data_IF_743136584736
#
_entry.id   IF_743136584736
#
_cell.length_a   1.000
_cell.length_b   1.000
_cell.length_c   1.000
_cell.angle_alpha   90.00
_cell.angle_beta   90.00
_cell.angle_gamma   90.00
#
_symmetry.space_group_name_H-M   'P 1'
#
loop_
_entity.id
_entity.type
_entity.pdbx_description
1 polymer ?
#
# COMPACT_ATOMS: atom_id res chain seq x y z
N UNK A 1 2.53 -4.69 -17.09
CA UNK A 1 2.47 -4.59 -15.95
C UNK A 1 4.34 -5.26 -15.79
N UNK A 2 4.92 -6.14 -16.35
CA UNK A 2 6.36 -6.43 -15.55
C UNK A 2 7.44 -5.08 -16.40
N UNK A 3 7.29 -4.85 -17.74
CA UNK A 3 7.87 -3.30 -17.95
C UNK A 3 8.03 -2.31 -17.55
N UNK A 4 6.91 -1.83 -16.96
CA UNK A 4 6.52 -0.86 -15.80
C UNK A 4 7.37 -1.20 -14.86
N UNK A 5 7.21 -1.94 -14.05
CA UNK A 5 7.81 -2.81 -12.57
C UNK A 5 9.57 -2.68 -12.73
N UNK A 6 9.70 -2.96 -13.68
CA UNK A 6 11.37 -2.92 -14.39
C UNK A 6 11.93 -1.33 -13.68
N UNK A 7 11.44 -0.59 -14.82
CA UNK A 7 11.40 0.88 -15.07
C UNK A 7 11.66 1.25 -13.49
N UNK A 8 10.22 1.53 -12.49
CA UNK A 8 10.19 1.88 -11.57
C UNK A 8 9.76 1.45 -10.46
N UNK A 9 9.92 0.26 -10.06
CA UNK A 9 10.40 -0.21 -9.10
C UNK A 9 11.66 -1.29 -8.38
N UNK A 10 11.93 -1.70 -9.25
CA UNK A 10 13.12 -2.75 -9.15
C UNK A 10 14.37 -2.23 -8.82
N UNK A 11 14.26 -1.00 -9.23
CA UNK A 11 15.92 -0.51 -9.18
C UNK A 11 15.70 0.16 -8.06
N UNK A 12 14.85 0.15 -7.05
CA UNK A 12 14.75 1.20 -6.07
C UNK A 12 14.87 0.06 -4.63
N UNK A 13 15.61 -0.12 -4.15
CA UNK A 13 15.54 -0.97 -2.98
C UNK A 13 14.42 -1.03 -1.86
N UNK A 14 14.49 0.11 -1.42
CA UNK A 14 13.30 0.64 -0.38
C UNK A 14 11.98 -0.12 -1.07
N UNK A 15 11.61 -0.03 -2.08
CA UNK A 15 10.28 -0.06 -2.94
C UNK A 15 9.99 -1.86 -2.56
N UNK A 16 11.11 -2.46 -2.82
CA UNK A 16 10.95 -4.01 -3.08
C UNK A 16 10.96 -4.77 -1.65
N UNK A 17 11.71 -3.54 -0.89
CA UNK A 17 11.89 -3.94 0.63
C UNK A 17 10.33 -3.72 1.69
N UNK A 18 9.87 -2.83 1.38
CA UNK A 18 8.23 -2.24 1.88
C UNK A 18 7.15 -3.00 1.46
N UNK A 19 6.93 -3.93 -0.03
CA UNK A 19 6.69 -4.75 -1.24
C UNK A 19 6.13 -5.91 -0.07
N UNK A 20 7.67 -6.57 0.48
CA UNK A 20 7.69 -7.69 0.99
C UNK A 20 6.93 -7.80 1.91
N UNK A 21 7.48 -6.84 3.17
CA UNK A 21 6.37 -6.20 4.37
C UNK A 21 5.16 -6.59 4.32
N UNK A 22 4.83 -6.06 3.21
CA UNK A 22 3.03 -5.77 2.56
C UNK A 22 2.74 -7.23 2.25
N UNK A 23 3.58 -7.37 1.60
CA UNK A 23 3.16 -9.57 1.28
C UNK A 23 3.22 -9.96 2.77
N UNK A 24 4.27 -9.94 3.49
CA UNK A 24 3.98 -10.50 4.61
C UNK A 24 3.09 -10.18 5.52
N UNK A 25 2.18 -8.70 5.62
CA UNK A 25 0.77 -8.94 6.14
C UNK A 25 -0.24 -9.40 5.82
N UNK A 26 -0.03 -9.74 4.52
CA UNK A 26 -0.79 -10.25 3.92
C UNK A 26 -1.05 -11.85 4.16
N UNK A 27 0.05 -12.12 3.87
CA UNK A 27 0.24 -13.87 4.54
C UNK A 27 -0.33 -13.88 5.90
N UNK A 28 -0.05 -12.85 6.80
CA UNK A 28 -0.73 -13.07 7.88
C UNK A 28 -2.17 -12.75 7.88
N UNK A 29 -2.66 -12.87 7.14
CA UNK A 29 -4.23 -12.47 7.23
C UNK A 29 -5.00 -10.93 7.06
N UNK A 30 -4.03 -10.21 7.36
CA UNK A 30 -4.74 -8.58 7.46
C UNK A 30 -5.29 -7.75 6.69
N UNK A 31 -6.13 -7.43 6.13
CA UNK A 31 -6.99 -6.63 5.77
C UNK A 31 -6.51 -6.17 4.37
N UNK A 32 -4.99 -6.26 4.13
CA UNK A 32 -4.48 -6.25 3.30
C UNK A 32 -4.60 -7.31 2.15
N UNK A 33 -4.88 -8.51 2.57
CA UNK A 33 -5.21 -9.74 1.75
C UNK A 33 -6.09 -9.60 0.91
N UNK A 34 -7.29 -8.35 0.73
CA UNK A 34 -8.41 -7.60 -0.46
C UNK A 34 -7.30 -7.28 -2.24
N UNK A 35 -6.14 -6.94 -1.20
CA UNK A 35 -5.35 -6.09 -2.59
C UNK A 35 -4.38 -7.27 -3.25
N UNK A 36 -4.64 -7.64 -4.41
CA UNK A 36 -3.62 -7.80 -5.44
C UNK A 36 -2.06 -7.45 -5.55
N UNK A 37 -1.38 -8.44 -6.16
CA UNK A 37 0.09 -8.06 -5.91
C UNK A 37 0.30 -6.24 -6.55
N UNK A 38 -0.67 -6.15 -7.77
CA UNK A 38 -0.63 -5.15 -8.55
C UNK A 38 -0.93 -3.92 -7.88
N UNK A 39 -1.80 -3.63 -7.49
CA UNK A 39 -2.29 -3.05 -6.11
C UNK A 39 -1.29 -2.70 -5.31
N UNK A 40 -0.49 -3.89 -4.61
CA UNK A 40 0.30 -3.20 -3.83
C UNK A 40 1.64 -2.86 -4.66
N UNK A 41 1.73 -2.98 -5.54
CA UNK A 41 3.35 -2.49 -5.78
C UNK A 41 2.70 -1.29 -6.30
N UNK A 42 2.00 -0.93 -7.49
CA UNK A 42 1.48 0.97 -7.48
C UNK A 42 1.54 1.41 -6.18
N UNK A 43 0.73 0.95 -5.43
CA UNK A 43 0.74 1.77 -3.92
C UNK A 43 2.07 2.13 -3.35
N UNK A 44 2.88 1.13 -3.01
CA UNK A 44 4.31 1.65 -2.67
C UNK A 44 4.77 2.60 -3.88
N UNK A 45 4.80 2.11 -4.98
CA UNK A 45 5.32 3.46 -6.54
C UNK A 45 4.83 4.83 -5.76
N UNK A 46 3.75 4.91 -5.55
CA UNK A 46 2.88 6.04 -6.10
C UNK A 46 3.15 6.66 -3.93
N UNK A 47 3.72 6.41 -3.69
CA UNK A 47 4.06 6.62 -1.92
C UNK A 47 5.64 6.89 -2.16
N UNK A 48 6.07 6.20 -2.81
CA UNK A 48 7.29 6.45 -3.07
C UNK A 48 8.04 7.92 -3.38
N UNK A 49 8.00 8.77 -2.96
CA UNK A 49 9.16 10.53 -3.52
C UNK A 49 10.68 10.45 -3.02
N UNK A 50 10.96 11.14 -3.87
CA UNK A 50 12.78 11.61 -4.19
C UNK A 50 13.28 11.95 -2.33
N UNK A 51 12.46 12.56 -1.25
CA UNK A 51 12.55 12.79 0.12
C UNK A 51 12.83 11.73 0.49
N UNK A 52 12.30 10.30 0.63
CA UNK A 52 12.05 8.98 1.41
C UNK A 52 13.44 8.07 0.71
N UNK A 53 13.84 8.50 1.65
CA UNK A 53 15.43 7.56 2.19
C UNK A 53 15.19 6.69 2.93
N UNK A 54 14.82 6.28 3.39
CA UNK A 54 14.39 4.59 4.09
C UNK A 54 13.20 3.96 4.25
N UNK A 55 13.39 2.64 4.46
CA UNK A 55 12.48 1.72 4.90
C UNK A 55 11.14 2.11 5.32
N UNK A 56 11.12 2.35 6.70
CA UNK A 56 10.67 3.28 7.72
C UNK A 56 9.51 4.05 7.20
N UNK A 57 10.04 5.25 6.46
CA UNK A 57 9.89 6.08 5.65
C UNK A 57 8.69 5.96 4.69
N UNK A 58 8.77 5.12 3.97
CA UNK A 58 8.07 4.59 2.84
C UNK A 58 6.84 3.67 3.67
N UNK A 59 7.20 2.71 4.66
CA UNK A 59 6.28 1.95 5.02
C UNK A 59 4.78 2.82 5.51
N UNK A 60 5.86 3.83 6.81
CA UNK A 60 4.66 5.05 6.96
C UNK A 60 3.82 5.44 5.59
N UNK A 61 4.58 6.08 4.88
CA UNK A 61 3.97 6.97 3.64
C UNK A 61 3.16 6.10 3.40
N UNK A 62 3.02 4.60 2.89
CA UNK A 62 2.15 3.54 2.15
C UNK A 62 0.46 3.62 3.23
N UNK A 63 0.93 3.40 4.62
CA UNK A 63 0.28 3.69 5.87
C UNK A 63 -0.83 4.52 5.58
N UNK A 64 0.05 5.82 5.69
CA UNK A 64 -0.96 7.29 5.45
C UNK A 64 -1.36 7.42 4.59
N UNK A 65 -1.03 6.90 3.25
CA UNK A 65 -2.03 6.84 2.10
C UNK A 65 -3.29 6.21 2.32
N UNK A 66 -3.46 5.36 2.69
CA UNK A 66 -4.00 4.17 3.19
C UNK A 66 -5.20 4.67 4.22
N UNK A 67 -4.35 5.41 5.37
CA UNK A 67 -5.59 5.80 6.33
C UNK A 67 -6.26 7.23 6.11
N UNK A 68 -5.78 7.75 5.18
CA UNK A 68 -5.84 9.05 4.23
C UNK A 68 -7.44 8.26 3.76
N UNK A 69 -7.73 6.96 3.40
CA UNK A 69 -9.06 6.82 2.64
C UNK A 69 -8.83 6.87 1.34
N UNK A 70 -7.57 6.47 0.97
CA UNK A 70 -7.51 6.71 -0.88
C UNK A 70 -8.35 5.79 -1.44
N UNK A 71 -8.41 4.17 -1.07
CA UNK A 71 -9.43 3.41 -1.47
C UNK A 71 -10.95 3.84 -1.44
N UNK A 72 -11.19 4.73 -0.49
CA UNK A 72 -12.72 5.22 0.00
C UNK A 72 -13.48 5.64 -1.46
N UNK A 73 -14.98 5.05 -1.63
CA UNK A 73 -15.64 5.68 -2.71
C UNK A 73 -16.01 7.15 -1.96
N UNK A 74 -16.21 7.88 -3.39
CA UNK A 74 -16.33 9.50 -3.20
C UNK A 74 -14.98 10.46 -2.75
N UNK A 75 -14.00 9.89 -3.47
CA UNK A 75 -12.58 10.94 -3.75
C UNK A 75 -12.96 11.21 -4.55
N UNK A 76 -12.33 12.63 -5.14
CA UNK A 76 -12.37 13.22 -6.52
C UNK A 76 -11.08 12.94 -7.42
N UNK A 77 -11.07 11.64 -6.98
CA UNK A 77 -10.13 10.73 -8.42
C UNK A 77 -10.25 9.56 -8.51
N UNK A 78 -9.71 8.63 -9.54
CA UNK A 78 -9.73 7.28 -9.55
C UNK A 78 -9.11 6.60 -8.76
N UNK A 79 -8.84 6.46 -7.56
CA UNK A 79 -7.99 5.79 -6.41
C UNK A 79 -6.59 5.17 -6.69
N UNK A 80 -6.47 3.98 -7.23
CA UNK A 80 -4.91 3.45 -7.57
C UNK A 80 -5.40 3.26 -9.34
N UNK A 81 -4.37 4.30 -9.98
CA UNK A 81 -4.82 4.44 -11.33
C UNK A 81 -3.82 3.15 -11.90
N UNK A 82 -3.65 2.26 -12.89
CA UNK A 82 -2.79 1.27 -13.58
C UNK A 82 -2.58 2.43 -14.54
N UNK A 83 -1.27 2.19 -14.59
CA UNK A 83 -0.14 3.43 -15.47
C UNK A 83 -0.20 2.56 -16.52
N UNK A 84 -0.31 1.19 -17.26
CA UNK A 84 -0.31 -0.09 -17.81
C UNK A 84 -1.79 -0.13 -19.17
N UNK A 85 -2.74 0.69 -18.66
CA UNK A 85 -3.98 0.97 -18.89
C UNK A 85 -4.10 2.01 -19.97
N UNK A 86 -4.65 2.43 -21.06
CA UNK A 86 -5.40 3.99 -21.66
C UNK A 86 -6.10 4.64 -21.36
N UNK A 87 -7.12 3.86 -20.81
CA UNK A 87 -7.79 4.61 -19.41
C UNK A 87 -8.03 4.58 -18.35
N UNK A 88 -8.22 5.33 -17.84
CA UNK A 88 -8.32 5.74 -16.20
C UNK A 88 -8.88 4.78 -15.46
N UNK A 89 -8.18 3.63 -15.74
CA UNK A 89 -8.74 2.55 -14.24
C UNK A 89 -8.02 2.51 -13.04
N UNK A 90 -9.20 2.28 -12.26
CA UNK A 90 -8.61 2.03 -10.76
C UNK A 90 -8.59 0.31 -10.47
N UNK A 91 -6.88 0.02 -10.41
CA UNK A 91 -6.30 -1.00 -10.00
C UNK A 91 -7.09 -1.92 -9.12
N UNK A 92 -8.24 -0.88 -8.04
CA UNK A 92 -8.72 -1.47 -6.97
C UNK A 92 -10.01 -1.80 -7.39
N UNK A 93 -10.33 -1.36 -8.30
CA UNK A 93 -12.00 -1.41 -8.63
C UNK A 93 -12.68 -2.93 -8.19
N UNK A 94 -12.35 -3.67 -8.19
CA UNK A 94 -13.15 -5.17 -7.72
C UNK A 94 -13.21 -5.27 -6.03
N UNK A 95 -12.54 -4.39 -5.62
CA UNK A 95 -12.51 -4.22 -4.03
C UNK A 95 -13.50 -3.38 -3.64
N UNK A 96 -14.29 -4.19 -2.76
CA UNK A 96 -15.70 -3.84 -2.18
C UNK A 96 -15.72 -2.65 -1.06
N UNK A 97 -16.62 -2.13 -1.25
CA UNK A 97 -16.90 -0.79 -0.19
C UNK A 97 -16.43 -1.36 1.39
N UNK A 98 -16.84 -2.09 1.57
CA UNK A 98 -16.66 -3.04 3.07
C UNK A 98 -15.32 -2.97 3.02
N UNK A 99 -14.40 -3.66 2.22
CA UNK A 99 -13.09 -3.82 2.05
C UNK A 99 -12.22 -2.51 2.12
N UNK A 100 -12.83 -2.01 1.74
CA UNK A 100 -12.13 -0.54 1.55
C UNK A 100 -12.01 0.40 2.87
N UNK A 101 -13.15 -0.14 3.46
CA UNK A 101 -12.98 0.30 4.67
C UNK A 101 -12.49 -0.41 6.04
N UNK A 102 -12.59 -1.55 5.65
CA UNK A 102 -11.30 -2.43 6.91
C UNK A 102 -10.49 -1.97 6.56
N UNK A 103 -9.71 -1.86 5.41
CA UNK A 103 -8.10 -1.61 4.79
C UNK A 103 -7.74 0.00 5.39
N UNK A 104 -8.65 0.64 5.03
CA UNK A 104 -8.53 2.26 5.99
C UNK A 104 -8.65 2.10 7.38
N UNK A 105 -9.37 1.46 7.90
CA UNK A 105 -9.33 1.46 9.75
C UNK A 105 -8.40 0.76 9.56
N UNK A 106 -7.87 -0.38 9.19
CA UNK A 106 -6.66 -1.10 9.67
C UNK A 106 -5.55 -0.25 9.35
N UNK A 107 -5.33 0.24 8.43
CA UNK A 107 -4.30 1.27 8.28
C UNK A 107 -4.46 2.35 9.36
N UNK A 108 -5.31 2.97 9.50
CA UNK A 108 -5.50 3.99 10.85
C UNK A 108 -4.58 3.57 11.96
N UNK A 109 -5.14 2.27 12.57
CA UNK A 109 -4.31 1.46 13.54
C UNK A 109 -2.87 1.61 12.90
N UNK A 110 -2.22 0.99 12.38
CA UNK A 110 -1.39 0.56 11.65
C UNK A 110 -0.23 2.10 12.20
N UNK A 111 -0.69 3.33 11.62
CA UNK A 111 -0.01 4.42 11.82
C UNK A 111 0.25 4.64 13.00
N UNK A 112 -1.05 4.39 14.09
CA UNK A 112 -0.89 4.88 15.81
C UNK A 112 0.32 3.84 16.12
N UNK A 113 0.28 2.22 15.70
CA UNK A 113 1.48 1.57 16.10
C UNK A 113 2.24 2.38 15.57
N UNK A 114 3.08 2.61 14.46
CA UNK A 114 4.26 3.42 14.18
C UNK A 114 5.14 4.55 15.16
N UNK A 115 3.82 5.12 15.12
CA UNK A 115 3.95 6.35 16.22
C UNK A 115 4.46 5.75 17.35
N UNK A 116 4.04 4.87 18.52
CA UNK A 116 4.36 4.46 19.66
C UNK A 116 5.21 3.37 19.81
N UNK A 117 6.08 3.12 18.54
CA UNK A 117 6.79 1.94 18.44
C UNK A 117 6.49 0.81 18.39
N UNK A 118 5.04 0.96 18.50
CA UNK A 118 4.55 -0.72 18.66
C UNK A 118 4.32 -1.89 17.42
N UNK A 119 5.53 -2.07 17.30
CA UNK A 119 6.24 -2.57 15.78
C UNK A 119 5.58 -4.12 16.14
N UNK A 120 6.07 -4.72 17.15
CA UNK A 120 5.27 -6.10 17.45
C UNK A 120 3.83 -6.06 17.26
N UNK A 121 3.31 -5.42 17.42
CA UNK A 121 1.05 -5.49 16.87
C UNK A 121 1.48 -5.45 15.58
N UNK A 122 2.43 -4.93 14.84
CA UNK A 122 2.22 -4.94 13.67
C UNK A 122 2.93 -6.14 13.05
N UNK A 123 4.03 -6.56 13.44
CA UNK A 123 4.62 -8.20 13.02
C UNK A 123 4.95 -8.61 14.35
N UNK A 124 3.88 -9.44 15.16
CA UNK A 124 3.71 -10.70 15.98
C UNK A 124 4.64 -12.01 15.74
N UNK A 125 5.56 -11.67 16.87
CA UNK A 125 7.27 -13.10 16.80
C UNK A 125 5.78 -14.00 16.96
N UNK A 126 5.72 -15.40 16.63
CA UNK A 126 5.27 -16.76 16.56
C UNK A 126 5.86 -17.03 17.69
#
# INVERSE_FOLDING_TARGET
HSNWFTQCMFNVPYNLVVLRLLRHLQYIQTPLCYLNLWCLVLLVHKCHTQSINSITKLFRAVFTCLSSGILLPNKLGPGIIDPCEKDLVDAASYVTNEQRSKITSYAQNIIRFIAFEQFDKIFPLD
#
